data_IF_734918270463
#
_entry.id   IF_734918270463
#
_cell.length_a   1.000
_cell.length_b   1.000
_cell.length_c   1.000
_cell.angle_alpha   90.00
_cell.angle_beta   90.00
_cell.angle_gamma   90.00
#
_symmetry.space_group_name_H-M   'P 1'
#
loop_
_entity.id
_entity.type
_entity.pdbx_description
1 polymer ?
#
# COMPACT_ATOMS: atom_id res chain seq x y z
N UNK A 1 31.57 -12.75 -66.29
CA UNK A 1 32.10 -11.47 -65.23
C UNK A 1 30.79 -12.16 -64.01
N UNK A 2 31.31 -12.45 -62.98
CA UNK A 2 30.68 -12.55 -61.73
C UNK A 2 31.05 -11.16 -60.74
N UNK A 3 29.40 -11.10 -60.58
CA UNK A 3 29.30 -9.65 -59.67
C UNK A 3 28.98 -10.16 -58.12
N UNK A 4 30.16 -10.24 -57.50
CA UNK A 4 30.04 -10.25 -55.87
C UNK A 4 29.06 -9.26 -55.42
N UNK A 5 28.33 -9.79 -54.30
CA UNK A 5 27.25 -8.92 -53.91
C UNK A 5 28.07 -8.46 -52.54
N UNK A 6 27.44 -6.99 -53.02
CA UNK A 6 28.40 -5.96 -51.44
C UNK A 6 27.50 -6.32 -50.14
N UNK A 7 28.21 -6.85 -49.09
CA UNK A 7 27.74 -7.13 -47.78
C UNK A 7 27.75 -5.98 -47.15
N UNK A 8 26.01 -5.10 -47.14
CA UNK A 8 25.91 -4.48 -45.89
C UNK A 8 26.55 -4.16 -44.89
N UNK A 9 27.34 -2.87 -44.65
CA UNK A 9 27.88 -2.54 -43.38
C UNK A 9 27.38 -2.70 -42.82
N UNK A 10 27.30 -3.15 -41.38
CA UNK A 10 27.14 -2.89 -40.35
C UNK A 10 27.40 -1.54 -39.63
N UNK A 11 26.55 -0.21 -39.99
CA UNK A 11 26.73 1.05 -39.19
C UNK A 11 26.56 0.46 -37.47
N UNK A 12 27.14 0.65 -36.54
CA UNK A 12 27.27 -0.12 -35.07
C UNK A 12 26.99 1.79 -35.00
N UNK A 13 25.61 1.86 -34.36
CA UNK A 13 25.25 3.58 -33.96
C UNK A 13 26.64 3.79 -32.40
N UNK A 14 27.76 4.11 -32.86
CA UNK A 14 28.18 5.25 -31.95
C UNK A 14 27.82 6.32 -31.23
N UNK A 15 26.82 5.71 -30.33
CA UNK A 15 26.27 6.72 -29.18
C UNK A 15 27.51 7.63 -28.62
N UNK A 16 27.82 8.45 -29.25
CA UNK A 16 28.44 10.39 -28.82
C UNK A 16 27.92 10.70 -28.53
N UNK A 17 27.55 10.27 -26.77
CA UNK A 17 27.00 11.75 -26.20
C UNK A 17 27.85 12.89 -26.49
N UNK A 18 28.02 13.39 -27.45
CA UNK A 18 27.97 14.99 -27.13
C UNK A 18 27.76 15.80 -26.17
N UNK A 19 28.90 16.21 -24.93
CA UNK A 19 28.20 17.02 -23.87
C UNK A 19 27.99 18.17 -24.65
N UNK A 20 26.87 18.35 -24.23
CA UNK A 20 26.05 20.04 -23.97
C UNK A 20 27.50 20.72 -23.81
N UNK A 21 27.40 22.34 -24.37
CA UNK A 21 28.28 23.22 -24.17
C UNK A 21 27.39 23.78 -23.12
N UNK A 22 28.23 24.00 -21.64
CA UNK A 22 27.62 24.70 -20.07
C UNK A 22 27.35 25.77 -20.33
N UNK A 23 25.64 25.79 -20.49
CA UNK A 23 24.83 27.54 -20.33
C UNK A 23 25.78 27.81 -19.21
N UNK A 24 26.70 28.90 -19.41
CA UNK A 24 27.16 30.28 -18.17
C UNK A 24 25.91 30.42 -17.26
N UNK A 25 25.70 30.13 -16.01
CA UNK A 25 25.38 31.20 -14.84
C UNK A 25 24.08 31.88 -15.25
N UNK A 26 23.11 31.74 -14.80
CA UNK A 26 21.78 32.83 -14.11
C UNK A 26 20.81 32.27 -13.26
N UNK A 27 21.53 31.14 -12.80
CA UNK A 27 20.63 30.81 -11.54
C UNK A 27 21.22 29.74 -10.20
N UNK A 28 21.96 29.87 -9.97
CA UNK A 28 23.10 28.73 -9.05
C UNK A 28 22.42 29.01 -7.40
N UNK A 29 20.80 29.46 -7.24
CA UNK A 29 20.27 29.79 -6.09
C UNK A 29 19.12 28.46 -6.29
N UNK A 30 18.48 28.02 -7.02
CA UNK A 30 17.37 27.32 -7.31
C UNK A 30 17.62 25.59 -7.37
N UNK A 31 18.26 25.43 -7.88
CA UNK A 31 19.28 24.13 -8.48
C UNK A 31 19.35 23.19 -7.26
N UNK A 32 20.75 23.89 -6.51
CA UNK A 32 21.14 23.00 -5.04
C UNK A 32 20.18 22.79 -4.41
N UNK A 33 19.48 23.42 -4.28
CA UNK A 33 17.93 23.21 -3.12
C UNK A 33 17.07 22.17 -3.89
N UNK A 34 17.36 21.72 -4.76
CA UNK A 34 16.71 20.53 -5.03
C UNK A 34 17.94 19.23 -5.25
N UNK A 35 18.83 19.21 -5.38
CA UNK A 35 20.32 18.18 -5.16
C UNK A 35 20.14 17.60 -3.61
N UNK A 36 19.32 18.74 -2.82
CA UNK A 36 19.36 17.72 -1.54
C UNK A 36 18.14 17.08 -0.72
N UNK A 37 17.15 17.25 -1.77
CA UNK A 37 16.04 16.40 -1.16
C UNK A 37 16.63 15.17 -1.71
N UNK A 38 16.84 14.04 -0.90
CA UNK A 38 17.29 12.77 -0.90
C UNK A 38 16.49 12.53 -2.08
N UNK A 39 16.59 12.12 -2.83
CA UNK A 39 16.12 11.09 -4.36
C UNK A 39 15.21 10.57 -3.70
N UNK A 40 14.33 9.72 -3.88
CA UNK A 40 13.43 9.08 -3.66
C UNK A 40 14.25 7.65 -4.39
N UNK A 41 15.47 7.60 -3.29
CA UNK A 41 15.96 6.34 -3.52
C UNK A 41 15.12 4.93 -3.14
N UNK A 42 14.92 4.59 -4.13
CA UNK A 42 14.01 3.47 -4.09
C UNK A 42 14.47 2.64 -2.90
N UNK A 43 13.63 2.78 -1.82
CA UNK A 43 13.90 1.94 -0.56
C UNK A 43 14.28 0.46 -0.85
N UNK A 44 15.39 0.04 -0.45
CA UNK A 44 15.45 -1.69 -0.62
C UNK A 44 15.07 -2.65 -0.90
N UNK A 45 13.80 -2.24 0.64
CA UNK A 45 12.89 -2.80 1.17
C UNK A 45 11.26 -2.93 0.33
N UNK A 46 11.58 -2.64 -1.06
CA UNK A 46 10.49 -2.97 -2.04
C UNK A 46 10.26 -4.05 -2.77
N UNK A 47 9.21 -4.87 -1.67
CA UNK A 47 9.16 -6.22 -2.51
C UNK A 47 8.02 -6.37 -3.33
N UNK A 48 7.93 -7.27 -4.48
CA UNK A 48 7.07 -7.22 -5.15
C UNK A 48 6.40 -8.41 -4.68
N UNK A 49 4.99 -8.41 -4.93
CA UNK A 49 3.79 -9.79 -4.72
C UNK A 49 4.42 -11.63 -4.96
N UNK A 50 5.29 -11.08 -6.09
CA UNK A 50 5.84 -12.29 -6.71
C UNK A 50 6.87 -13.26 -5.66
N UNK A 51 7.55 -12.25 -4.79
CA UNK A 51 8.85 -12.72 -3.87
C UNK A 51 8.48 -13.14 -2.78
N UNK A 52 6.90 -12.81 -2.59
CA UNK A 52 6.33 -13.24 -1.20
C UNK A 52 5.90 -15.02 -1.45
N UNK A 53 5.92 -15.50 -0.36
CA UNK A 53 5.19 -16.98 -0.45
C UNK A 53 3.92 -17.33 -0.56
N UNK A 54 3.21 -18.31 -0.93
CA UNK A 54 1.90 -18.48 -1.25
C UNK A 54 0.80 -18.07 0.26
N UNK A 55 1.57 -18.20 1.38
CA UNK A 55 0.83 -18.23 2.54
C UNK A 55 -0.07 -16.31 2.28
N UNK A 56 1.38 -15.71 2.30
CA UNK A 56 0.85 -14.37 2.32
C UNK A 56 0.44 -13.55 1.02
N UNK A 57 0.97 -14.34 0.05
CA UNK A 57 0.05 -14.24 -0.68
C UNK A 57 -1.54 -14.13 -0.95
N UNK A 58 -1.99 -15.39 -0.58
CA UNK A 58 -3.38 -15.46 0.26
C UNK A 58 -3.98 -14.47 1.02
N UNK A 59 -2.71 -13.98 2.20
CA UNK A 59 -3.65 -13.19 2.60
C UNK A 59 -3.81 -12.06 1.90
N UNK A 60 -2.92 -10.94 1.52
CA UNK A 60 -2.81 -10.03 0.43
C UNK A 60 -4.33 -10.48 -0.52
N UNK A 61 -4.29 -11.32 -1.54
CA UNK A 61 -5.15 -11.75 -2.69
C UNK A 61 -6.73 -11.48 -1.75
N UNK A 62 -6.77 -12.04 -0.54
CA UNK A 62 -7.80 -12.02 0.17
C UNK A 62 -8.37 -10.58 0.80
N UNK A 63 -7.44 -9.77 1.14
CA UNK A 63 -7.10 -8.44 2.07
C UNK A 63 -7.76 -7.55 0.89
N UNK A 64 -6.74 -7.31 -0.41
CA UNK A 64 -6.82 -6.34 -1.59
C UNK A 64 -8.68 -6.73 -1.98
N UNK A 65 -9.41 -7.43 -2.35
CA UNK A 65 -10.61 -6.93 -2.50
C UNK A 65 -11.42 -7.14 -1.51
N UNK A 66 -11.31 -7.14 -0.46
CA UNK A 66 -11.90 -6.48 0.91
C UNK A 66 -11.86 -5.13 0.91
N UNK A 67 -10.76 -3.86 0.65
CA UNK A 67 -10.68 -3.15 0.16
C UNK A 67 -11.47 -2.16 -1.11
N UNK A 68 -11.76 -3.22 -1.88
CA UNK A 68 -12.52 -2.37 -2.81
C UNK A 68 -14.19 -2.57 -2.63
N UNK A 69 -14.40 -3.80 -1.66
CA UNK A 69 -15.69 -4.34 -1.31
C UNK A 69 -16.29 -3.03 -0.59
N UNK A 70 -15.65 -2.70 0.23
CA UNK A 70 -15.58 -1.62 1.87
C UNK A 70 -15.81 0.06 1.03
N UNK A 71 -14.65 -0.03 -0.03
CA UNK A 71 -14.93 1.54 -0.70
C UNK A 71 -15.95 1.11 -1.35
N UNK A 72 -16.51 0.25 -2.20
CA UNK A 72 -18.00 0.30 -3.14
C UNK A 72 -19.11 0.74 -2.14
N UNK A 73 -18.74 -0.16 -1.14
CA UNK A 73 -19.57 0.29 0.38
C UNK A 73 -19.99 1.39 1.14
N UNK A 74 -18.91 2.05 0.94
CA UNK A 74 -18.69 3.65 1.64
C UNK A 74 -19.63 4.41 0.67
N UNK A 75 -18.95 3.94 -0.69
CA UNK A 75 -19.53 5.07 -1.86
C UNK A 75 -20.99 4.82 -2.07
N UNK A 76 -20.88 3.64 -1.72
CA UNK A 76 -22.63 3.40 -1.88
C UNK A 76 -23.14 3.89 -1.19
N UNK A 77 -23.13 3.61 0.07
CA UNK A 77 -23.76 4.88 1.47
C UNK A 77 -23.36 6.33 1.43
N UNK A 78 -22.80 6.87 0.74
CA UNK A 78 -22.34 8.31 0.91
C UNK A 78 -23.15 8.70 -0.42
N UNK A 79 -23.37 7.65 -1.66
CA UNK A 79 -24.65 8.08 -2.39
C UNK A 79 -26.03 8.22 -2.24
N UNK A 80 -26.53 7.03 -1.10
CA UNK A 80 -27.54 6.95 -0.59
C UNK A 80 -27.83 7.80 0.15
N UNK A 81 -26.68 8.76 1.81
CA UNK A 81 -27.39 9.32 1.61
C UNK A 81 -27.51 10.98 1.34
N UNK A 82 -26.39 11.54 0.14
CA UNK A 82 -26.92 12.47 -0.44
C UNK A 82 -28.51 12.47 -1.17
N UNK A 83 -28.77 11.51 -2.09
CA UNK A 83 -29.62 11.24 -2.76
C UNK A 83 -30.78 11.66 -1.46
N UNK A 84 -31.03 11.32 -0.17
CA UNK A 84 -31.86 10.81 0.94
C UNK A 84 -32.09 12.62 0.91
N UNK A 85 -30.49 13.08 1.56
CA UNK A 85 -30.56 14.46 1.64
C UNK A 85 -31.30 15.20 0.46
N UNK A 86 -31.19 15.09 -0.72
CA UNK A 86 -31.36 15.87 -1.63
C UNK A 86 -33.00 16.14 -2.00
N UNK A 87 -33.71 14.45 -1.61
CA UNK A 87 -35.09 14.58 -1.47
C UNK A 87 -36.02 15.22 -0.53
N UNK A 88 -34.91 15.78 1.06
CA UNK A 88 -35.50 16.39 2.10
C UNK A 88 -36.26 15.55 3.12
N UNK A 89 -35.72 14.07 3.12
CA UNK A 89 -36.04 12.93 3.89
C UNK A 89 -35.73 13.23 5.31
N UNK A 90 -34.66 14.30 5.37
CA UNK A 90 -34.02 14.34 6.87
C UNK A 90 -34.67 15.25 7.39
N UNK A 91 -35.47 15.63 7.17
CA UNK A 91 -36.74 16.52 8.11
C UNK A 91 -37.44 15.18 9.19
N UNK A 92 -37.65 14.41 8.93
CA UNK A 92 -38.92 13.58 9.99
C UNK A 92 -37.98 12.20 10.09
N UNK A 93 -36.57 11.94 9.98
CA UNK A 93 -35.59 10.97 10.41
C UNK A 93 -34.33 11.09 10.52
N UNK A 94 -34.08 12.28 11.28
CA UNK A 94 -32.30 12.74 11.53
C UNK A 94 -31.80 11.09 11.92
N UNK A 95 -32.36 10.46 12.36
CA UNK A 95 -31.35 8.93 12.95
C UNK A 95 -31.29 8.52 11.74
N UNK A 96 -31.78 7.95 10.59
CA UNK A 96 -31.35 7.48 9.55
C UNK A 96 -29.91 8.16 8.64
N UNK A 97 -30.24 9.30 8.70
CA UNK A 97 -28.82 10.26 8.26
C UNK A 97 -27.72 10.43 9.08
N UNK A 98 -28.04 10.21 10.32
CA UNK A 98 -26.76 10.22 11.36
C UNK A 98 -25.89 8.59 11.25
N UNK A 99 -26.80 7.80 11.15
CA UNK A 99 -26.31 6.24 10.98
C UNK A 99 -26.03 6.21 9.36
N UNK A 100 -26.56 7.00 8.70
CA UNK A 100 -25.29 7.07 7.31
C UNK A 100 -24.10 7.35 7.24
N UNK A 101 -24.04 8.38 7.64
CA UNK A 101 -23.03 9.41 8.17
C UNK A 101 -21.76 8.42 8.92
N UNK A 102 -22.27 7.63 9.59
CA UNK A 102 -21.42 7.22 10.28
C UNK A 102 -21.47 5.56 9.84
N UNK A 103 -21.95 5.54 9.31
CA UNK A 103 -21.69 3.77 8.66
C UNK A 103 -20.74 3.98 7.40
N UNK A 104 -21.18 5.84 6.73
CA UNK A 104 -19.84 6.45 5.77
C UNK A 104 -18.28 6.51 6.35
N UNK A 105 -18.34 7.09 7.16
CA UNK A 105 -17.39 7.67 7.92
C UNK A 105 -16.32 6.15 8.19
N UNK A 106 -17.43 5.68 8.96
CA UNK A 106 -16.74 4.11 9.43
C UNK A 106 -16.18 3.13 8.16
N UNK A 107 -16.60 2.79 7.25
CA UNK A 107 -16.43 2.74 5.53
C UNK A 107 -15.00 3.57 5.11
N UNK A 108 -15.15 4.51 5.16
CA UNK A 108 -13.40 4.84 4.81
C UNK A 108 -12.60 4.87 5.67
N UNK A 109 -12.72 4.60 7.03
CA UNK A 109 -11.84 4.39 8.22
C UNK A 109 -11.24 2.68 7.22
N UNK A 110 -12.47 2.03 7.71
CA UNK A 110 -11.83 0.79 6.99
C UNK A 110 -11.03 0.70 5.79
N UNK A 111 -11.44 1.31 4.84
CA UNK A 111 -10.60 2.11 3.45
C UNK A 111 -9.08 2.10 3.78
N UNK A 112 -9.37 3.09 4.60
CA UNK A 112 -7.86 3.40 4.75
C UNK A 112 -6.85 2.53 5.38
N UNK A 113 -6.86 2.18 6.58
CA UNK A 113 -6.29 0.82 7.14
C UNK A 113 -5.96 0.29 6.52
N UNK A 114 -7.06 -0.53 5.62
CA UNK A 114 -6.75 -1.49 4.03
C UNK A 114 -5.91 -0.92 3.19
N UNK A 115 -5.93 -0.12 2.45
CA UNK A 115 -4.86 0.41 2.11
C UNK A 115 -3.79 0.81 2.70
N UNK A 116 -3.16 1.18 4.38
CA UNK A 116 -2.57 1.15 4.89
C UNK A 116 -1.47 -0.23 5.06
N UNK A 117 -2.34 -1.78 4.91
CA UNK A 117 -2.16 -3.11 4.91
C UNK A 117 -1.26 -3.37 3.62
N UNK A 118 -2.12 -2.67 2.26
CA UNK A 118 -1.44 -2.84 0.83
C UNK A 118 -0.52 -2.14 0.61
N UNK A 119 -0.21 -0.79 1.22
CA UNK A 119 1.70 -0.03 1.23
C UNK A 119 2.12 -0.76 2.49
N UNK A 120 1.60 -1.38 3.08
CA UNK A 120 2.73 -2.02 4.01
C UNK A 120 3.10 -2.96 4.00
N UNK A 121 2.63 -4.18 2.81
CA UNK A 121 2.79 -5.31 2.31
C UNK A 121 3.52 -4.47 1.33
N UNK A 122 3.50 -3.97 0.30
CA UNK A 122 4.73 -3.53 -0.75
C UNK A 122 5.63 -2.42 -0.25
N UNK A 123 6.10 -2.23 0.81
CA UNK A 123 7.17 -1.77 1.28
C UNK A 123 7.89 -2.02 2.56
N UNK A 124 7.36 -2.68 3.48
CA UNK A 124 7.86 -3.53 4.17
C UNK A 124 8.62 -2.69 5.68
N UNK A 125 7.25 -1.45 5.35
CA UNK A 125 7.76 0.12 6.52
C UNK A 125 7.21 -0.24 7.49
N UNK A 126 7.20 0.03 9.05
CA UNK A 126 6.42 0.24 9.83
C UNK A 126 5.15 0.96 9.78
N UNK A 127 4.00 0.70 9.63
CA UNK A 127 2.93 1.29 9.51
C UNK A 127 2.70 2.49 10.55
N UNK A 128 2.31 3.70 9.85
CA UNK A 128 2.28 4.86 10.81
C UNK A 128 1.27 4.45 12.06
N UNK A 129 1.89 5.23 13.14
CA UNK A 129 0.93 5.17 14.48
C UNK A 129 -0.76 5.70 14.16
N UNK A 130 -0.75 6.50 13.44
CA UNK A 130 -1.86 6.87 13.07
C UNK A 130 -2.89 5.91 12.20
N UNK A 131 -2.70 5.57 11.55
CA UNK A 131 -3.14 4.22 10.55
C UNK A 131 -3.39 3.20 11.16
N UNK A 132 -2.51 2.63 12.69
CA UNK A 132 -3.01 1.70 13.25
C UNK A 132 -4.42 1.91 14.31
N UNK A 133 -3.62 3.08 14.94
CA UNK A 133 -4.81 3.42 15.51
C UNK A 133 -6.29 3.79 15.23
N UNK A 134 -6.26 4.57 14.18
CA UNK A 134 -7.60 4.55 13.51
C UNK A 134 -8.50 3.26 12.96
N UNK A 135 -7.28 1.85 12.82
CA UNK A 135 -7.92 1.00 12.01
C UNK A 135 -8.20 0.28 13.58
N UNK A 136 -7.71 0.51 14.13
CA UNK A 136 -7.89 -0.42 15.56
C UNK A 136 -9.59 0.34 16.41
N UNK A 137 -9.58 1.58 16.56
CA UNK A 137 -10.61 2.21 16.80
C UNK A 137 -12.23 2.12 15.75
N UNK A 138 -11.87 1.57 14.58
CA UNK A 138 -12.68 0.84 13.98
C UNK A 138 -12.88 -0.28 13.62
N UNK A 139 -11.95 -1.23 13.71
CA UNK A 139 -12.33 -2.46 14.28
C UNK A 139 -12.96 -2.76 15.99
N UNK A 140 -12.91 -1.74 16.85
CA UNK A 140 -13.72 -1.97 18.07
C UNK A 140 -15.07 -0.99 18.15
N UNK A 141 -15.16 -0.01 17.18
CA UNK A 141 -16.42 0.61 17.01
C UNK A 141 -17.43 0.36 16.22
N UNK A 142 -16.56 -0.39 14.87
CA UNK A 142 -17.71 -0.77 13.66
C UNK A 142 -18.33 -1.81 14.44
N UNK A 143 -18.28 -3.14 15.12
CA UNK A 143 -18.93 -4.54 15.46
C UNK A 143 -19.79 -3.68 16.95
N UNK A 144 -19.46 -2.79 16.96
CA UNK A 144 -20.18 -2.27 18.44
C UNK A 144 -21.68 -1.63 17.91
N UNK A 145 -21.70 -1.05 17.07
CA UNK A 145 -22.84 0.03 16.10
C UNK A 145 -23.17 -0.92 15.38
N UNK A 146 -22.61 -1.73 14.30
CA UNK A 146 -23.09 -2.94 13.50
C UNK A 146 -24.04 -3.75 14.65
N UNK A 147 -23.53 -4.44 15.49
CA UNK A 147 -24.01 -5.81 16.23
C UNK A 147 -25.28 -5.24 16.97
N UNK A 148 -25.33 -3.67 17.58
CA UNK A 148 -26.35 -3.14 18.14
C UNK A 148 -27.83 -3.05 16.85
N UNK A 149 -27.49 -2.75 15.40
CA UNK A 149 -28.60 -3.11 14.30
C UNK A 149 -28.23 -4.57 13.54
N UNK A 150 -27.46 -5.36 13.62
CA UNK A 150 -27.29 -6.33 13.44
C UNK A 150 -27.78 -7.30 14.04
N UNK A 151 -28.58 -7.30 15.65
CA UNK A 151 -28.93 -7.90 16.46
C UNK A 151 -30.67 -8.73 15.98
N UNK A 152 -31.24 -8.08 15.22
CA UNK A 152 -32.32 -8.19 14.21
C UNK A 152 -32.28 -9.22 13.36
N UNK A 153 -30.74 -8.90 12.31
CA UNK A 153 -30.62 -9.94 11.53
C UNK A 153 -30.06 -11.36 11.25
N UNK A 154 -29.12 -11.33 12.32
CA UNK A 154 -29.11 -12.61 12.66
C UNK A 154 -27.37 -13.00 13.04
N UNK A 155 -26.52 -13.65 13.19
CA UNK A 155 -24.87 -13.71 13.19
C UNK A 155 -24.05 -13.77 11.79
N UNK A 156 -25.35 -14.42 10.81
CA UNK A 156 -24.37 -14.08 9.49
C UNK A 156 -23.59 -12.86 9.43
N UNK A 157 -24.59 -12.36 9.79
CA UNK A 157 -23.96 -10.23 9.43
C UNK A 157 -22.87 -9.48 10.35
N UNK A 158 -23.47 -10.37 11.49
CA UNK A 158 -21.92 -10.13 12.52
C UNK A 158 -20.80 -10.47 11.97
N UNK A 159 -20.96 -12.13 11.24
CA UNK A 159 -19.39 -12.65 10.69
C UNK A 159 -18.73 -11.76 9.70
N UNK A 160 -19.71 -11.11 8.70
CA UNK A 160 -19.16 -10.27 7.22
C UNK A 160 -18.82 -9.03 7.76
N UNK A 161 -19.20 -8.50 8.52
CA UNK A 161 -19.28 -6.90 9.39
C UNK A 161 -17.46 -6.84 10.08
N UNK A 162 -17.71 -8.07 11.24
CA UNK A 162 -16.84 -7.82 11.91
C UNK A 162 -15.34 -8.51 11.87
N UNK A 163 -15.74 -9.57 11.35
CA UNK A 163 -13.91 -10.79 10.78
C UNK A 163 -13.18 -9.47 9.70
N UNK A 164 -13.99 -9.08 9.33
CA UNK A 164 -12.74 -7.91 7.62
C UNK A 164 -12.26 -6.98 8.76
N UNK A 165 -12.30 -5.82 9.53
CA UNK A 165 -11.95 -5.31 10.63
C UNK A 165 -10.53 -5.62 11.35
N UNK A 166 -11.17 -6.65 11.78
CA UNK A 166 -10.59 -7.52 13.14
C UNK A 166 -9.14 -8.01 12.38
N UNK A 167 -9.12 -8.48 11.04
CA UNK A 167 -8.55 -9.06 10.66
C UNK A 167 -7.38 -8.28 10.12
N UNK A 168 -8.05 -7.48 9.18
CA UNK A 168 -7.45 -6.06 8.60
C UNK A 168 -6.24 -5.11 9.95
N UNK A 169 -6.93 -5.32 11.08
CA UNK A 169 -6.31 -4.75 12.40
C UNK A 169 -5.36 -5.31 12.86
N UNK A 170 -5.41 -7.22 13.09
CA UNK A 170 -4.25 -8.02 13.32
C UNK A 170 -2.78 -8.19 12.71
N UNK A 171 -3.38 -8.10 11.08
CA UNK A 171 -2.40 -7.79 9.92
C UNK A 171 -1.62 -6.50 10.18
N UNK A 172 -1.55 -5.71 10.38
CA UNK A 172 -1.74 -4.29 10.42
C UNK A 172 -0.41 -4.30 11.66
N UNK A 173 -1.22 -4.73 12.91
CA UNK A 173 -0.13 -4.91 14.43
C UNK A 173 0.72 -6.10 13.82
N UNK A 174 0.54 -7.17 13.62
CA UNK A 174 1.50 -7.54 12.90
C UNK A 174 2.72 -6.88 12.15
N UNK A 175 1.96 -6.55 11.08
CA UNK A 175 3.47 -5.84 10.08
C UNK A 175 4.22 -4.76 10.90
N UNK A 176 3.31 -4.24 11.78
CA UNK A 176 4.02 -2.63 12.68
C UNK A 176 4.99 -3.60 13.78
N UNK A 177 4.68 -4.60 14.48
CA UNK A 177 5.79 -5.41 15.06
C UNK A 177 7.06 -5.50 14.16
N UNK A 178 6.89 -6.71 12.99
CA UNK A 178 7.69 -6.90 12.73
C UNK A 178 8.33 -6.26 11.62
N UNK A 179 7.83 -5.10 11.18
CA UNK A 179 8.70 -4.39 10.10
C UNK A 179 9.64 -3.17 11.09
N UNK A 180 10.76 -2.91 10.56
CA UNK A 180 11.57 -2.01 10.82
C UNK A 180 10.92 -0.13 10.62
N UNK A 181 11.49 0.78 11.32
CA UNK A 181 11.31 2.03 10.93
C UNK A 181 11.85 2.21 9.68
N UNK A 182 11.49 3.21 8.80
CA UNK A 182 11.81 3.72 7.65
C UNK A 182 13.55 4.69 7.75
N UNK A 183 13.33 5.19 8.43
CA UNK A 183 14.60 5.94 8.86
C UNK A 183 16.15 4.68 9.76
N UNK A 184 15.77 3.53 9.65
CA UNK A 184 16.71 2.36 9.99
C UNK A 184 16.89 1.57 8.36
N UNK A 185 16.72 2.20 7.15
CA UNK A 185 16.48 1.45 5.88
C UNK A 185 18.13 1.28 5.55
N UNK A 186 18.42 2.34 5.22
CA UNK A 186 19.83 2.87 4.80
C UNK A 186 21.14 1.72 5.71
N UNK A 187 20.74 1.84 7.11
CA UNK A 187 21.96 0.73 8.15
C UNK A 187 21.45 -0.70 7.91
N UNK A 188 20.65 -0.92 7.88
CA UNK A 188 19.54 -2.27 7.13
C UNK A 188 18.83 -2.68 5.84
N UNK A 189 20.04 -2.69 4.83
CA UNK A 189 19.52 -2.91 3.73
C UNK A 189 18.74 -4.61 3.43
N UNK A 190 18.53 -5.22 4.74
CA UNK A 190 18.30 -6.41 4.42
C UNK A 190 16.41 -6.53 4.68
N UNK A 191 15.33 -7.37 4.81
CA UNK A 191 14.05 -7.44 5.78
C UNK A 191 14.33 -8.27 6.86
N UNK A 192 14.04 -7.51 8.23
CA UNK A 192 14.22 -8.51 9.46
C UNK A 192 14.17 -10.13 9.10
N UNK A 193 14.52 -10.46 10.41
CA UNK A 193 14.82 -11.89 10.21
C UNK A 193 13.11 -12.96 10.13
N UNK A 194 12.38 -11.71 10.99
CA UNK A 194 10.66 -12.29 10.90
C UNK A 194 9.87 -12.33 9.85
N UNK A 195 10.29 -11.75 8.83
CA UNK A 195 10.04 -11.42 7.39
C UNK A 195 10.36 -12.02 6.10
N UNK A 196 11.91 -12.45 6.75
CA UNK A 196 12.57 -13.13 5.78
C UNK A 196 11.35 -14.91 5.54
N UNK A 197 10.93 -15.10 6.64
CA UNK A 197 10.21 -16.27 6.54
C UNK A 197 8.97 -16.62 5.70
N UNK A 198 8.54 -14.67 5.32
CA UNK A 198 7.60 -14.85 3.82
C UNK A 198 7.98 -14.74 3.00
N UNK A 199 8.89 -14.11 2.31
CA UNK A 199 9.66 -14.30 1.28
C UNK A 199 10.47 -15.90 0.57
N UNK A 200 10.22 -16.24 -0.39
CA UNK A 200 10.73 -16.84 -1.57
C UNK A 200 12.45 -16.84 -0.95
N UNK A 201 12.84 -18.29 -0.77
CA UNK A 201 14.46 -18.37 -0.65
C UNK A 201 14.73 -17.47 -2.18
N UNK A 202 16.32 -16.58 -1.86
CA UNK A 202 16.75 -16.18 -3.22
C UNK A 202 17.63 -17.01 -3.52
N UNK A 203 17.44 -16.89 -4.90
CA UNK A 203 18.57 -18.34 -5.27
C UNK A 203 20.12 -17.89 -4.97
N UNK A 204 20.89 -18.83 -4.66
CA UNK A 204 22.57 -18.28 -4.19
C UNK A 204 23.44 -17.52 -4.88
N UNK A 205 23.12 -17.79 -6.56
CA UNK A 205 23.51 -16.94 -7.39
C UNK A 205 23.44 -15.27 -7.12
N UNK A 206 22.38 -14.38 -6.74
CA UNK A 206 22.36 -13.43 -6.15
C UNK A 206 22.64 -12.82 -4.81
N UNK A 207 23.19 -14.09 -3.92
CA UNK A 207 24.11 -13.71 -2.60
C UNK A 207 25.41 -13.13 -2.59
N UNK A 208 25.83 -13.76 -3.71
CA UNK A 208 27.58 -14.00 -3.92
C UNK A 208 28.02 -12.28 -3.98
N UNK A 209 27.25 -11.91 -5.05
CA UNK A 209 27.24 -10.59 -5.53
C UNK A 209 27.07 -9.52 -4.67
N UNK A 210 26.74 -9.56 -3.29
CA UNK A 210 26.49 -8.31 -2.08
C UNK A 210 26.52 -8.47 -0.94
N UNK A 211 27.54 -9.21 -0.66
CA UNK A 211 28.18 -9.19 0.86
C UNK A 211 29.58 -9.24 1.02
N UNK A 212 30.35 -7.78 0.75
CA UNK A 212 31.81 -7.63 1.28
C UNK A 212 32.26 -7.22 3.01
N UNK A 213 30.92 -7.33 3.54
CA UNK A 213 30.21 -7.04 4.90
C UNK A 213 30.32 -8.26 5.85
N UNK A 214 29.62 -9.34 5.23
CA UNK A 214 30.33 -10.52 6.51
C UNK A 214 30.83 -11.20 6.06
N UNK A 215 32.21 -11.33 6.13
CA UNK A 215 33.35 -12.31 6.27
C UNK A 215 33.92 -12.24 7.65
#
# INVERSE_FOLDING_TARGET
MHIEPLEPARTEPRITVEAAPAEADGGVGARSAREGRPTRSLCPHRIRLRDLRAGPVAVFAVAAPLVFAAMAVAAATLLIAAVLGALGVDRSEPAMLVAAVFLAALAAQFALGAAACVRAWRRLHRPGVLGCVLTTVAAGVFPLIVGVVAAGNGWAWLTLVVVPPLATMTVLWYLRSATLDRATCVQYPWPPPRLQSLLKPRPPAAQEERSPYFA
#
